data_IF_461444827472
#
_entry.id   IF_461444827472
#
_cell.length_a   1.000
_cell.length_b   1.000
_cell.length_c   1.000
_cell.angle_alpha   90.00
_cell.angle_beta   90.00
_cell.angle_gamma   90.00
#
_symmetry.space_group_name_H-M   'P 1'
#
loop_
_entity.id
_entity.type
_entity.pdbx_description
1 polymer ?
#
# COMPACT_ATOMS: atom_id res chain seq x y z
N UNK A 1 2.50 -24.68 -3.38
CA UNK A 1 1.67 -23.93 -4.98
C UNK A 1 3.18 -22.96 -4.82
N UNK A 2 3.06 -22.16 -6.10
CA UNK A 2 4.04 -21.58 -7.11
C UNK A 2 4.15 -20.03 -6.19
N UNK A 3 5.23 -19.74 -6.28
CA UNK A 3 5.69 -18.40 -5.30
C UNK A 3 4.38 -17.07 -6.00
N UNK A 4 4.61 -16.06 -4.64
CA UNK A 4 3.64 -15.16 -5.13
C UNK A 4 4.56 -13.42 -5.33
N UNK A 5 4.24 -13.22 -5.79
CA UNK A 5 5.38 -11.57 -5.97
C UNK A 5 4.11 -10.75 -5.70
N UNK A 6 3.64 -9.37 -4.60
CA UNK A 6 3.10 -8.74 -4.63
C UNK A 6 3.51 -6.93 -4.34
N UNK A 7 3.43 -6.31 -5.00
CA UNK A 7 3.42 -4.98 -5.14
C UNK A 7 2.01 -3.70 -5.17
N UNK A 8 2.39 -2.70 -4.90
CA UNK A 8 3.93 -1.74 -4.56
C UNK A 8 4.03 -0.89 -3.85
N UNK A 9 3.07 -0.98 -2.84
CA UNK A 9 3.01 0.19 -2.06
C UNK A 9 3.20 -0.05 -0.55
N UNK A 10 3.52 0.95 0.34
CA UNK A 10 4.21 0.32 2.00
C UNK A 10 3.96 1.91 2.38
N UNK A 11 3.52 1.13 3.89
CA UNK A 11 3.55 2.56 4.40
C UNK A 11 4.13 2.60 6.44
N UNK A 12 4.54 3.57 6.47
CA UNK A 12 4.88 3.75 7.99
C UNK A 12 3.52 4.21 9.20
N UNK A 13 2.69 3.66 9.78
CA UNK A 13 1.52 4.19 10.25
C UNK A 13 1.84 3.85 11.82
N UNK A 14 1.50 5.14 11.85
CA UNK A 14 1.78 6.36 13.26
C UNK A 14 0.14 6.01 14.08
N UNK A 15 -0.09 5.32 14.76
CA UNK A 15 -1.17 5.29 15.03
C UNK A 15 -1.53 6.12 16.61
N UNK A 16 -2.11 6.92 16.49
CA UNK A 16 -2.41 8.23 17.41
C UNK A 16 -4.00 8.23 18.18
N UNK A 17 -4.34 8.84 19.40
CA UNK A 17 -4.93 9.14 20.18
C UNK A 17 -5.33 10.47 20.29
N UNK A 18 -6.62 11.45 19.46
CA UNK A 18 -6.36 12.80 20.36
C UNK A 18 -6.82 13.13 21.45
N UNK A 19 -6.13 14.19 22.15
CA UNK A 19 -6.14 14.34 23.16
C UNK A 19 -7.85 15.27 23.51
N UNK A 20 -8.96 15.21 24.47
CA UNK A 20 -9.64 16.49 24.40
C UNK A 20 -9.17 17.29 25.35
N UNK A 21 -9.02 16.56 26.32
CA UNK A 21 -8.66 17.33 27.71
C UNK A 21 -7.81 16.54 28.88
N UNK A 22 -6.74 17.82 29.86
CA UNK A 22 -6.16 16.94 30.75
C UNK A 22 -7.14 16.89 32.54
N UNK A 23 -7.42 15.99 32.96
CA UNK A 23 -7.73 15.69 34.45
C UNK A 23 -6.41 15.31 35.16
N UNK A 24 -5.74 16.27 35.13
CA UNK A 24 -4.37 16.40 36.30
C UNK A 24 -3.34 16.04 35.30
N UNK A 25 -2.64 14.83 35.74
CA UNK A 25 -1.84 14.36 34.37
C UNK A 25 -2.52 13.76 33.60
N UNK A 26 -3.93 13.29 33.55
CA UNK A 26 -3.97 12.42 32.99
C UNK A 26 -4.90 12.28 31.68
N UNK A 27 -4.20 12.33 30.57
CA UNK A 27 -4.72 12.35 29.45
C UNK A 27 -6.20 11.77 28.89
N UNK A 28 -7.49 12.26 28.87
CA UNK A 28 -8.78 12.65 28.17
C UNK A 28 -8.76 12.46 26.72
N UNK A 29 -8.83 11.23 26.05
CA UNK A 29 -9.44 11.76 24.55
C UNK A 29 -10.69 11.66 24.05
N UNK A 30 -10.75 11.88 22.64
CA UNK A 30 -11.72 11.73 21.97
C UNK A 30 -12.49 10.41 21.70
N UNK A 31 -13.98 10.26 22.19
CA UNK A 31 -14.17 8.87 22.00
C UNK A 31 -14.99 8.61 20.29
N UNK A 32 -15.41 9.31 19.77
CA UNK A 32 -16.14 9.45 18.91
C UNK A 32 -15.91 10.67 17.53
N UNK A 33 -15.78 9.83 16.68
CA UNK A 33 -15.22 11.11 15.11
C UNK A 33 -16.34 11.96 15.55
N UNK A 34 -17.83 11.85 15.47
CA UNK A 34 -18.78 12.87 15.15
C UNK A 34 -18.22 14.12 16.15
N UNK A 35 -18.18 13.79 17.63
CA UNK A 35 -17.62 15.17 18.63
C UNK A 35 -16.29 15.50 18.41
N UNK A 36 -15.74 14.64 17.79
CA UNK A 36 -14.04 15.40 17.54
C UNK A 36 -14.78 16.26 15.98
N UNK A 37 -15.20 15.89 14.92
CA UNK A 37 -15.83 16.56 14.13
C UNK A 37 -16.51 17.69 14.17
N UNK A 38 -17.49 17.97 15.27
CA UNK A 38 -17.79 19.45 15.80
C UNK A 38 -17.52 19.99 16.39
N UNK A 39 -16.16 19.59 17.38
CA UNK A 39 -15.22 20.39 17.66
C UNK A 39 -13.90 20.94 16.81
N UNK A 40 -14.01 20.33 15.86
CA UNK A 40 -13.24 20.85 14.83
C UNK A 40 -13.38 22.28 13.90
N UNK A 41 -14.80 21.86 13.70
CA UNK A 41 -16.12 22.62 13.16
C UNK A 41 -16.13 24.12 13.55
N UNK A 42 -16.28 24.18 14.83
CA UNK A 42 -16.60 24.80 15.72
C UNK A 42 -15.80 26.28 15.91
N UNK A 43 -14.38 26.05 15.38
CA UNK A 43 -13.40 27.36 15.77
C UNK A 43 -12.74 27.57 14.15
N UNK A 44 -11.81 28.85 14.02
CA UNK A 44 -11.17 28.80 13.30
C UNK A 44 -9.72 28.02 13.27
N UNK A 45 -9.00 27.74 14.81
CA UNK A 45 -7.92 27.09 14.69
C UNK A 45 -8.51 26.41 15.73
N UNK A 46 -7.96 25.02 15.79
CA UNK A 46 -7.67 24.01 16.36
C UNK A 46 -6.34 23.35 16.67
N UNK A 47 -5.71 23.51 18.44
CA UNK A 47 -5.10 22.94 18.28
C UNK A 47 -5.15 21.74 19.49
N UNK A 48 -4.88 20.71 18.30
CA UNK A 48 -4.83 19.18 18.42
C UNK A 48 -3.66 18.30 19.32
N UNK A 49 -3.29 17.92 20.08
CA UNK A 49 -2.78 17.16 20.86
C UNK A 49 -2.55 15.88 20.55
N UNK A 50 -2.02 14.95 20.32
CA UNK A 50 -1.83 13.79 19.92
C UNK A 50 -0.75 13.00 20.92
N UNK A 51 -1.14 11.57 21.39
CA UNK A 51 -0.52 10.88 21.81
C UNK A 51 -0.44 10.00 20.91
N UNK A 52 1.04 9.19 21.00
CA UNK A 52 1.55 8.02 19.87
C UNK A 52 1.10 6.81 20.54
N UNK A 53 0.19 6.36 20.51
CA UNK A 53 -0.14 4.57 21.02
C UNK A 53 0.78 3.56 20.41
N UNK A 54 1.27 3.75 18.82
CA UNK A 54 1.94 2.63 18.05
C UNK A 54 2.50 3.03 17.06
N UNK A 55 3.72 2.36 16.50
CA UNK A 55 4.11 2.54 15.05
C UNK A 55 4.32 1.27 14.56
N UNK A 56 3.68 0.90 13.38
CA UNK A 56 3.74 -0.27 12.50
C UNK A 56 3.85 -0.45 11.19
N UNK A 57 4.53 -1.26 10.58
CA UNK A 57 3.94 -1.07 9.19
C UNK A 57 2.34 -1.19 8.36
N UNK A 58 2.11 -0.64 7.63
CA UNK A 58 1.12 -0.79 6.54
C UNK A 58 1.11 -0.47 4.83
N UNK A 59 0.10 -0.69 4.21
CA UNK A 59 0.17 -1.03 3.04
C UNK A 59 -0.02 -2.47 2.55
N UNK A 60 -1.23 -2.32 1.42
CA UNK A 60 -1.80 -3.37 1.07
C UNK A 60 -0.89 -4.57 0.97
N UNK A 61 0.31 -3.94 0.07
CA UNK A 61 1.54 -4.88 -0.27
C UNK A 61 1.52 -5.89 0.79
N UNK A 62 2.74 -5.39 1.69
CA UNK A 62 3.09 -5.81 3.16
C UNK A 62 2.18 -6.63 3.52
N UNK A 63 1.21 -5.89 3.60
CA UNK A 63 -0.10 -6.71 4.71
C UNK A 63 -0.43 -7.90 3.64
N UNK A 64 -1.01 -8.17 2.79
CA UNK A 64 -1.02 -9.38 1.77
C UNK A 64 -0.22 -10.67 1.62
N UNK A 65 0.99 -9.94 1.76
CA UNK A 65 2.19 -10.63 1.28
C UNK A 65 2.76 -11.25 2.71
N UNK A 66 2.56 -10.72 4.09
CA UNK A 66 2.71 -11.21 5.28
C UNK A 66 1.32 -12.28 5.38
N UNK A 67 0.01 -11.99 5.06
CA UNK A 67 -1.14 -12.95 5.13
C UNK A 67 -0.73 -14.20 4.67
N UNK A 68 -0.29 -14.20 3.06
CA UNK A 68 0.17 -14.82 2.31
C UNK A 68 1.35 -16.03 3.08
N UNK A 69 2.64 -15.66 3.19
CA UNK A 69 3.15 -15.53 4.43
C UNK A 69 3.15 -16.81 5.49
N UNK A 70 1.63 -16.19 6.32
CA UNK A 70 1.45 -16.96 7.13
C UNK A 70 0.32 -18.39 6.60
N UNK A 71 0.35 -18.67 5.70
CA UNK A 71 -0.56 -19.86 4.93
C UNK A 71 0.65 -20.27 4.23
N UNK A 72 1.88 -20.41 4.53
CA UNK A 72 3.03 -21.04 4.17
C UNK A 72 3.44 -21.23 2.77
N UNK A 73 2.73 -19.80 2.35
CA UNK A 73 3.32 -19.54 0.60
C UNK A 73 4.48 -18.67 0.52
N UNK A 74 5.38 -19.01 -0.35
CA UNK A 74 6.48 -18.38 -0.35
C UNK A 74 6.29 -17.22 -1.02
N UNK A 75 6.33 -16.16 -0.78
CA UNK A 75 6.06 -14.34 -0.79
C UNK A 75 7.33 -13.73 -1.03
N UNK A 76 7.30 -13.07 -2.37
CA UNK A 76 8.24 -11.69 -2.16
C UNK A 76 7.13 -10.30 -2.39
N UNK A 77 7.54 -9.08 -1.66
CA UNK A 77 7.12 -7.69 -1.11
C UNK A 77 7.97 -6.95 -1.85
N UNK A 78 7.21 -6.12 -2.96
CA UNK A 78 8.23 -5.33 -3.83
C UNK A 78 7.47 -3.92 -3.45
N UNK A 79 8.24 -3.08 -2.71
CA UNK A 79 7.28 -2.27 -1.90
C UNK A 79 8.05 -0.91 -2.00
N UNK A 80 7.53 0.16 -1.20
CA UNK A 80 8.02 1.62 -0.46
C UNK A 80 8.31 1.55 0.96
N UNK A 81 9.99 0.84 0.66
CA UNK A 81 10.54 0.51 2.45
C UNK A 81 11.36 1.24 2.95
N UNK A 82 11.83 2.15 2.20
CA UNK A 82 13.10 2.93 2.71
C UNK A 82 12.34 4.13 3.62
N UNK A 83 13.28 3.78 5.01
CA UNK A 83 13.16 5.28 6.22
C UNK A 83 11.93 3.91 7.01
N UNK A 84 11.33 3.05 6.38
CA UNK A 84 10.96 1.87 7.23
C UNK A 84 11.60 1.60 8.93
N UNK A 85 12.56 1.45 8.36
CA UNK A 85 13.37 0.78 9.82
C UNK A 85 12.91 -0.57 10.03
N UNK A 86 12.72 -0.78 11.44
CA UNK A 86 13.11 -1.51 12.23
C UNK A 86 11.49 -2.47 12.57
N UNK A 87 10.41 -1.49 11.66
CA UNK A 87 9.23 -2.29 11.81
C UNK A 87 9.10 -3.16 11.23
N UNK A 88 8.97 -3.34 9.37
CA UNK A 88 9.20 -4.09 8.82
C UNK A 88 10.04 -6.03 9.50
N UNK A 89 10.91 -5.53 10.50
CA UNK A 89 11.29 -6.94 10.61
C UNK A 89 10.26 -8.06 10.64
N UNK A 90 9.73 -7.90 11.63
CA UNK A 90 8.51 -9.37 11.50
C UNK A 90 7.93 -9.93 9.53
N UNK A 91 8.29 -8.57 9.14
CA UNK A 91 7.41 -9.26 7.69
C UNK A 91 9.07 -9.70 6.63
N UNK A 92 10.05 -9.32 7.13
CA UNK A 92 11.35 -9.64 6.34
C UNK A 92 11.68 -10.97 6.84
N UNK A 93 11.10 -11.41 8.47
CA UNK A 93 11.71 -12.82 8.37
C UNK A 93 10.58 -14.24 7.59
N UNK A 94 9.74 -13.46 7.28
CA UNK A 94 8.96 -14.68 6.31
C UNK A 94 8.67 -14.21 4.95
N UNK A 95 9.04 -13.15 4.51
CA UNK A 95 8.72 -12.50 3.27
C UNK A 95 10.39 -11.93 2.75
N UNK A 96 10.21 -12.41 1.83
CA UNK A 96 11.37 -11.59 0.76
C UNK A 96 11.23 -10.20 0.55
N UNK A 97 11.54 -8.95 1.18
CA UNK A 97 11.19 -7.26 1.21
C UNK A 97 12.23 -6.95 -0.10
N UNK A 98 11.64 -6.58 -1.03
CA UNK A 98 12.75 -5.31 -2.08
C UNK A 98 12.31 -4.08 -1.98
N UNK A 99 12.91 -3.09 -1.41
CA UNK A 99 12.63 -1.64 -1.61
C UNK A 99 12.62 -0.84 -3.01
N UNK A 100 11.97 -0.05 -2.86
CA UNK A 100 11.57 0.43 -4.56
C UNK A 100 11.59 2.65 -4.16
N UNK A 101 11.12 2.70 -2.99
CA UNK A 101 11.37 4.33 -3.00
C UNK A 101 11.06 4.40 -1.37
N UNK A 102 10.68 5.70 -0.82
CA UNK A 102 10.66 6.11 0.71
C UNK A 102 9.01 5.62 1.16
N UNK A 103 9.53 5.46 1.99
CA UNK A 103 7.78 5.06 2.96
C UNK A 103 6.88 5.85 2.81
N UNK A 104 6.03 5.82 2.40
CA UNK A 104 4.65 6.52 2.77
C UNK A 104 4.39 6.54 4.10
N UNK A 105 3.85 7.85 4.67
CA UNK A 105 3.57 7.80 6.02
C UNK A 105 2.38 8.14 6.21
N UNK A 106 1.61 7.61 7.22
CA UNK A 106 -0.32 7.69 8.06
C UNK A 106 -0.06 8.00 9.33
N UNK A 107 -0.66 9.23 9.64
CA UNK A 107 -0.70 9.10 10.91
C UNK A 107 -2.33 8.69 11.17
N UNK A 108 -2.89 7.94 11.68
CA UNK A 108 -3.88 7.27 12.10
C UNK A 108 -4.31 8.01 13.65
N UNK A 109 -5.54 8.67 13.35
CA UNK A 109 -6.56 9.12 14.64
C UNK A 109 -7.49 8.19 14.65
N UNK A 110 -6.83 7.67 16.44
CA UNK A 110 -7.89 6.29 16.75
C UNK A 110 -9.11 7.11 17.56
N UNK A 111 -10.55 6.40 17.20
CA UNK A 111 -11.54 6.61 18.36
C UNK A 111 -12.36 5.81 18.70
N UNK A 112 -12.73 4.95 19.35
CA UNK A 112 -14.09 4.32 19.42
C UNK A 112 -14.74 3.42 18.54
N UNK A 113 -15.44 4.27 17.76
CA UNK A 113 -16.15 4.39 16.35
C UNK A 113 -15.29 4.62 15.19
N UNK A 114 -13.85 4.27 14.86
CA UNK A 114 -13.51 4.60 13.61
C UNK A 114 -11.90 5.34 13.85
N UNK A 115 -11.47 5.33 12.70
CA UNK A 115 -10.56 6.28 12.24
C UNK A 115 -10.18 7.55 11.52
N UNK A 116 -9.67 8.06 11.32
CA UNK A 116 -9.08 9.22 10.70
C UNK A 116 -7.75 8.99 9.70
N UNK A 117 -7.35 8.17 8.63
CA UNK A 117 -6.64 8.47 8.24
C UNK A 117 -5.57 9.71 7.19
N UNK A 118 -4.59 10.22 7.68
CA UNK A 118 -3.83 11.30 7.62
C UNK A 118 -2.60 11.45 6.38
N UNK A 119 -2.68 10.75 5.39
CA UNK A 119 -1.52 10.28 4.75
C UNK A 119 -0.85 11.05 3.69
N UNK A 120 0.97 10.97 3.90
CA UNK A 120 1.36 11.67 2.85
C UNK A 120 2.11 10.18 1.82
N UNK A 121 1.43 10.93 0.45
CA UNK A 121 1.99 9.62 0.21
C UNK A 121 3.33 10.14 -1.15
N UNK A 122 4.40 9.52 -0.81
CA UNK A 122 5.45 9.69 -1.89
C UNK A 122 5.33 8.81 -2.68
N UNK A 123 4.35 7.29 -3.03
CA UNK A 123 4.10 6.47 -3.91
C UNK A 123 3.20 7.07 -5.19
N UNK A 124 2.72 8.23 -4.98
CA UNK A 124 2.60 9.17 -6.21
C UNK A 124 2.87 9.54 -7.45
N UNK A 125 4.86 9.00 -7.17
CA UNK A 125 5.51 9.84 -8.09
C UNK A 125 5.78 8.32 -8.79
N UNK A 126 5.63 7.41 -8.48
CA UNK A 126 6.18 6.24 -8.99
C UNK A 126 5.97 5.71 -10.42
N UNK A 127 6.97 5.57 -11.13
CA UNK A 127 6.47 5.71 -12.75
C UNK A 127 7.60 4.09 -12.88
N UNK A 128 7.43 3.38 -14.26
CA UNK A 128 8.17 2.83 -14.69
C UNK A 128 9.74 3.03 -14.70
N UNK A 129 9.95 4.39 -14.69
CA UNK A 129 11.63 4.72 -14.71
C UNK A 129 12.48 4.82 -13.40
N UNK A 130 11.51 5.10 -12.80
CA UNK A 130 11.86 5.12 -11.08
C UNK A 130 11.76 3.85 -10.46
N UNK A 131 10.69 3.12 -10.88
CA UNK A 131 10.61 1.37 -10.51
C UNK A 131 12.75 0.46 -11.04
N UNK A 132 12.62 1.19 -12.71
CA UNK A 132 14.08 0.54 -12.59
C UNK A 132 15.41 1.07 -12.03
N UNK A 133 15.05 2.19 -11.87
CA UNK A 133 16.50 3.09 -11.05
C UNK A 133 16.92 2.05 -9.83
N UNK A 134 15.49 1.59 -9.15
CA UNK A 134 16.02 0.78 -8.04
C UNK A 134 16.00 -0.65 -8.09
N UNK A 135 15.39 -0.82 -9.29
CA UNK A 135 15.32 -2.42 -9.35
C UNK A 135 15.01 -2.96 -10.88
N UNK A 136 16.42 -2.97 -11.62
CA UNK A 136 16.58 -3.53 -13.07
C UNK A 136 15.45 -3.82 -13.42
N UNK A 137 15.51 -4.32 -14.43
CA UNK A 137 14.55 -5.54 -15.04
C UNK A 137 14.82 -6.96 -14.87
N UNK A 138 16.39 -6.94 -15.11
CA UNK A 138 16.89 -8.27 -14.94
C UNK A 138 16.57 -8.60 -13.26
N UNK A 139 16.61 -7.80 -12.59
CA UNK A 139 16.53 -8.06 -10.97
C UNK A 139 14.79 -8.68 -10.60
N UNK A 140 14.01 -7.44 -11.46
CA UNK A 140 12.62 -7.82 -11.90
C UNK A 140 12.18 -8.87 -12.24
N UNK A 141 12.95 -9.30 -13.00
CA UNK A 141 12.56 -10.92 -13.79
C UNK A 141 13.37 -12.27 -12.90
N UNK A 142 13.95 -12.15 -12.32
CA UNK A 142 14.53 -13.11 -11.35
C UNK A 142 13.65 -13.16 -10.04
N UNK A 143 13.38 -11.67 -9.27
CA UNK A 143 12.08 -12.01 -8.60
C UNK A 143 10.77 -12.57 -8.87
N UNK A 144 10.45 -12.21 -10.49
CA UNK A 144 9.61 -13.25 -10.74
C UNK A 144 9.64 -14.86 -11.17
N UNK A 145 10.59 -15.27 -11.03
CA UNK A 145 11.06 -16.59 -11.17
C UNK A 145 10.32 -17.30 -10.49
N UNK A 146 9.54 -18.07 -11.08
CA UNK A 146 8.71 -19.41 -10.11
C UNK A 146 7.47 -18.58 -9.74
N UNK A 147 6.76 -17.03 -10.01
CA UNK A 147 5.92 -16.82 -9.83
C UNK A 147 5.11 -16.80 -10.35
N UNK A 148 3.92 -18.02 -9.64
CA UNK A 148 2.30 -18.18 -10.69
C UNK A 148 1.14 -16.96 -10.00
N UNK A 149 1.28 -15.69 -8.88
CA UNK A 149 0.71 -14.81 -8.72
C UNK A 149 0.95 -13.48 -8.42
N UNK A 150 0.61 -12.91 -9.42
CA UNK A 150 1.43 -11.33 -9.60
C UNK A 150 0.52 -10.41 -8.52
N UNK A 151 0.38 -9.72 -7.58
CA UNK A 151 -0.36 -8.97 -7.28
C UNK A 151 -0.28 -7.28 -6.92
N UNK A 152 -0.91 -6.76 -7.70
CA UNK A 152 -1.00 -5.44 -8.22
C UNK A 152 -2.03 -5.08 -7.37
N UNK A 153 -1.44 -3.82 -5.81
CA UNK A 153 -2.26 -3.68 -4.87
C UNK A 153 -2.87 -2.16 -4.60
N UNK A 154 -3.13 -1.84 -4.36
CA UNK A 154 -3.86 -0.23 -3.77
C UNK A 154 -3.33 0.30 -5.21
N UNK A 155 -4.10 -0.03 -6.38
CA UNK A 155 -3.91 1.21 -7.80
C UNK A 155 -4.27 2.65 -7.31
N UNK A 156 -5.15 2.50 -6.51
CA UNK A 156 -5.47 4.09 -6.44
C UNK A 156 -4.60 5.04 -5.71
N UNK A 157 -3.41 4.70 -5.12
CA UNK A 157 -2.85 5.23 -4.66
C UNK A 157 -1.30 5.96 -5.51
N UNK A 158 -1.53 5.12 -6.98
CA UNK A 158 -0.31 5.11 -7.95
C UNK A 158 -1.01 6.06 -9.23
N UNK A 159 -0.87 6.94 -9.37
CA UNK A 159 -1.45 7.99 -10.51
C UNK A 159 -0.61 7.14 -11.64
N UNK A 160 0.47 7.05 -11.89
CA UNK A 160 1.17 6.20 -13.40
C UNK A 160 1.18 4.66 -13.09
N UNK A 161 -0.07 3.75 -12.29
CA UNK A 161 0.12 2.57 -12.38
C UNK A 161 -0.57 1.97 -13.69
N UNK A 162 -0.97 2.53 -14.55
CA UNK A 162 -1.89 2.23 -15.43
C UNK A 162 -0.24 2.39 -16.77
N UNK A 163 -0.11 3.37 -16.54
CA UNK A 163 1.37 2.98 -17.74
C UNK A 163 2.39 2.34 -16.80
N UNK A 164 2.84 1.86 -15.81
CA UNK A 164 3.18 0.87 -15.40
C UNK A 164 2.95 -0.15 -15.30
N UNK A 165 1.73 -1.03 -15.31
CA UNK A 165 1.29 -1.91 -16.19
C UNK A 165 1.48 -2.60 -17.33
N UNK A 166 1.71 -1.86 -18.34
CA UNK A 166 2.03 -1.22 -19.73
C UNK A 166 3.14 -1.24 -19.93
N UNK A 167 4.07 -0.99 -19.51
CA UNK A 167 5.56 -1.25 -19.44
C UNK A 167 6.13 -2.67 -18.70
N UNK A 168 5.29 -3.17 -17.80
CA UNK A 168 5.48 -4.50 -17.14
C UNK A 168 5.04 -5.57 -18.37
N UNK A 169 3.93 -5.19 -19.00
CA UNK A 169 3.60 -6.01 -19.85
C UNK A 169 4.84 -6.08 -21.35
N UNK A 170 4.81 -5.11 -21.65
CA UNK A 170 6.19 -4.94 -22.69
C UNK A 170 7.60 -5.84 -22.38
N UNK A 171 7.78 -5.43 -20.83
CA UNK A 171 9.12 -5.42 -20.67
C UNK A 171 9.47 -6.96 -19.81
N UNK A 172 8.08 -7.30 -18.87
CA UNK A 172 8.66 -8.49 -17.91
C UNK A 172 7.44 -9.37 -18.02
N UNK A 173 5.96 -9.44 -18.56
CA UNK A 173 5.27 -10.73 -18.96
C UNK A 173 5.63 -11.25 -20.14
N UNK A 174 6.53 -10.67 -20.82
CA UNK A 174 6.73 -11.55 -22.39
C UNK A 174 7.50 -12.46 -21.87
N UNK A 175 8.01 -12.99 -20.51
CA UNK A 175 9.08 -13.93 -19.99
C UNK A 175 8.28 -14.38 -18.89
N UNK A 176 7.36 -14.22 -18.55
CA UNK A 176 6.62 -14.39 -17.33
C UNK A 176 5.76 -15.32 -17.52
N UNK A 177 6.13 -16.83 -16.96
CA UNK A 177 5.26 -18.03 -17.10
C UNK A 177 4.26 -18.47 -16.06
N UNK A 178 3.90 -17.34 -15.40
CA UNK A 178 2.68 -17.08 -14.35
C UNK A 178 1.48 -17.24 -14.82
N UNK A 179 0.30 -17.78 -14.11
CA UNK A 179 -0.81 -17.41 -14.58
C UNK A 179 -2.12 -16.80 -13.97
N UNK A 180 -1.58 -16.10 -12.75
CA UNK A 180 -2.51 -15.26 -12.32
C UNK A 180 -2.18 -14.14 -12.30
N UNK A 181 -3.14 -12.51 -12.10
CA UNK A 181 -2.79 -11.45 -11.50
C UNK A 181 -3.90 -11.03 -10.51
N UNK A 182 -3.53 -10.85 -9.42
CA UNK A 182 -4.53 -10.25 -8.46
C UNK A 182 -4.64 -8.41 -8.79
N UNK A 183 -5.92 -7.75 -9.03
CA UNK A 183 -5.60 -6.51 -8.89
C UNK A 183 -6.47 -6.06 -7.36
N UNK A 184 -5.98 -5.23 -6.89
CA UNK A 184 -6.22 -4.64 -5.01
C UNK A 184 -6.81 -3.08 -6.08
N UNK A 185 -8.02 -2.68 -6.34
CA UNK A 185 -8.01 -1.11 -6.68
C UNK A 185 -7.77 -0.33 -5.67
N UNK A 186 -8.47 -0.71 -4.24
CA UNK A 186 -8.32 0.43 -2.88
C UNK A 186 -9.47 1.39 -3.36
N UNK A 187 -9.73 2.14 -2.57
CA UNK A 187 -10.40 3.73 -2.96
C UNK A 187 -10.16 4.02 -4.03
N UNK A 188 -11.45 4.17 -5.08
CA UNK A 188 -10.68 4.63 -6.55
C UNK A 188 -11.58 5.99 -7.18
N UNK A 189 -12.28 6.66 -5.72
CA UNK A 189 -13.41 7.28 -5.94
C UNK A 189 -12.84 8.70 -5.90
N UNK A 190 -11.74 8.90 -5.91
CA UNK A 190 -10.89 10.23 -5.85
C UNK A 190 -9.48 10.27 -7.54
N UNK A 191 -9.52 8.82 -8.36
CA UNK A 191 -9.19 8.78 -9.71
C UNK A 191 -10.33 9.14 -10.39
N UNK A 192 -9.70 10.01 -11.46
CA UNK A 192 -10.76 10.46 -12.97
C UNK A 192 -11.03 9.31 -13.44
N UNK A 193 -12.47 8.93 -14.42
CA UNK A 193 -13.20 7.95 -14.84
C UNK A 193 -12.16 7.85 -16.14
N UNK A 194 -11.66 8.33 -16.38
CA UNK A 194 -10.20 8.25 -17.90
C UNK A 194 -9.68 6.79 -17.44
N UNK A 195 -8.59 7.05 -15.75
CA UNK A 195 -8.11 6.33 -15.44
C UNK A 195 -8.85 4.68 -15.55
N UNK A 196 -10.06 5.00 -14.94
CA UNK A 196 -10.65 3.85 -14.55
C UNK A 196 -11.16 3.23 -15.73
N UNK A 197 -11.11 3.72 -16.98
CA UNK A 197 -11.60 3.36 -18.30
C UNK A 197 -10.14 2.52 -18.86
N UNK A 198 -8.83 3.47 -19.03
CA UNK A 198 -8.21 2.90 -19.24
C UNK A 198 -7.19 0.98 -18.37
N UNK A 199 -7.70 1.45 -16.78
CA UNK A 199 -7.53 0.01 -16.07
C UNK A 199 -8.10 -0.75 -16.75
N UNK A 200 -9.45 -0.19 -16.97
CA UNK A 200 -10.29 -1.49 -17.84
C UNK A 200 -9.95 -2.46 -19.16
N UNK A 201 -9.43 -1.47 -20.09
CA UNK A 201 -8.70 -2.06 -21.12
C UNK A 201 -7.72 -2.60 -20.89
N UNK A 202 -6.53 -2.45 -20.30
CA UNK A 202 -5.51 -3.18 -19.79
C UNK A 202 -5.97 -4.50 -18.98
N UNK A 203 -7.17 -4.38 -18.11
CA UNK A 203 -6.87 -6.01 -17.35
C UNK A 203 -7.80 -6.66 -18.81
N UNK A 204 -9.33 -6.13 -19.76
CA UNK A 204 -9.49 -6.64 -20.89
C UNK A 204 -8.47 -7.55 -21.87
N UNK A 205 -7.36 -7.14 -21.75
CA UNK A 205 -6.04 -7.38 -22.41
C UNK A 205 -5.49 -8.40 -21.89
N UNK A 206 -5.15 -8.34 -21.13
CA UNK A 206 -4.45 -9.08 -19.82
C UNK A 206 -5.36 -10.33 -19.53
N UNK A 207 -6.93 -10.40 -19.34
CA UNK A 207 -7.76 -11.55 -19.32
C UNK A 207 -7.36 -12.13 -20.36
N UNK A 208 -7.09 -12.20 -21.76
CA UNK A 208 -6.49 -13.02 -22.84
C UNK A 208 -5.70 -14.34 -22.29
N UNK A 209 -4.66 -13.88 -21.44
CA UNK A 209 -3.41 -14.49 -21.52
C UNK A 209 -3.41 -14.98 -19.80
N UNK A 210 -3.80 -14.02 -19.04
CA UNK A 210 -4.06 -14.58 -17.81
C UNK A 210 -5.04 -14.74 -16.85
N UNK A 211 -5.45 -15.44 -15.76
CA UNK A 211 -6.32 -15.32 -15.05
C UNK A 211 -6.35 -13.94 -14.49
N UNK A 212 -7.83 -13.26 -13.80
CA UNK A 212 -7.72 -11.87 -13.50
C UNK A 212 -8.68 -12.22 -12.22
N UNK A 213 -8.17 -11.85 -11.06
CA UNK A 213 -8.89 -11.60 -9.74
C UNK A 213 -8.68 -10.17 -9.38
N UNK A 214 -9.87 -9.66 -9.22
CA UNK A 214 -10.41 -8.01 -8.63
C UNK A 214 -10.77 -8.14 -7.48
N UNK A 215 -10.82 -7.49 -7.04
CA UNK A 215 -11.07 -6.28 -5.57
C UNK A 215 -11.43 -5.10 -5.68
#
# INVERSE_FOLDING_TARGET
>A
MKKCVIGFDGYRDILCRPVKKYQGDTPVFWENMEDFAKYIGSGRNADIQLIQTCVKYGGNAPILSGALAALGIETACIGMFDGCGDILQGLRERVECYSIGTCNQCTALEFADGKIMLGTLESMGLCWDALRERMPEKELRRIMEGCGLLGIVNWSAFLNMNSMIEQMEEHIFTEWDGDHIFFDLADFSAREKEDVRELIKIIKRLALKYRIILS
#
